data_IF_662142878943
#
_entry.id   IF_662142878943
#
_cell.length_a   1.000
_cell.length_b   1.000
_cell.length_c   1.000
_cell.angle_alpha   90.00
_cell.angle_beta   90.00
_cell.angle_gamma   90.00
#
_symmetry.space_group_name_H-M   'P 1'
#
loop_
_entity.id
_entity.type
_entity.pdbx_description
1 polymer ?
#
# COMPACT_ATOMS: atom_id res chain seq x y z
N UNK A 1 6.31 19.43 6.07
CA UNK A 1 5.29 18.20 7.20
C UNK A 1 3.64 18.61 6.95
N UNK A 2 3.18 18.18 5.64
CA UNK A 2 1.61 18.23 5.15
C UNK A 2 1.69 17.03 4.49
N UNK A 3 1.34 15.94 4.84
CA UNK A 3 0.35 14.99 3.99
C UNK A 3 -0.32 14.01 4.69
N UNK A 4 0.11 13.53 5.84
CA UNK A 4 -0.38 12.29 6.96
C UNK A 4 -1.48 12.10 6.77
N UNK A 5 -2.36 13.04 7.56
CA UNK A 5 -3.71 12.85 7.47
C UNK A 5 -4.53 13.03 6.30
N UNK A 6 -4.19 13.79 5.34
CA UNK A 6 -4.86 13.35 3.80
C UNK A 6 -4.60 12.46 3.43
N UNK A 7 -3.67 11.47 3.78
CA UNK A 7 -3.19 10.52 3.33
C UNK A 7 -4.34 9.13 4.05
N UNK A 8 -3.83 9.47 5.34
CA UNK A 8 -5.34 8.63 6.07
C UNK A 8 -6.56 8.69 5.91
N UNK A 9 -6.95 9.86 5.28
CA UNK A 9 -8.27 10.00 4.92
C UNK A 9 -8.42 9.49 3.58
N UNK A 10 -7.13 9.61 2.47
CA UNK A 10 -7.65 9.24 1.01
C UNK A 10 -7.51 7.61 1.10
N UNK A 11 -6.58 7.08 1.74
CA UNK A 11 -6.69 5.03 2.25
C UNK A 11 -7.55 4.58 2.23
N UNK A 12 -8.26 5.45 4.00
CA UNK A 12 -9.34 4.70 4.39
C UNK A 12 -10.68 4.89 3.99
N UNK A 13 -11.14 6.14 3.13
CA UNK A 13 -12.41 6.17 2.27
C UNK A 13 -12.41 5.29 0.60
N UNK A 14 -11.02 5.27 0.11
CA UNK A 14 -10.86 4.17 -0.87
C UNK A 14 -10.96 2.95 -0.61
N UNK A 15 -10.39 2.66 0.72
CA UNK A 15 -10.82 0.70 1.47
C UNK A 15 -12.37 1.16 2.00
N UNK A 16 -12.98 1.72 2.10
CA UNK A 16 -14.58 1.58 2.56
C UNK A 16 -15.11 1.90 1.36
N UNK A 17 -14.87 2.60 0.67
CA UNK A 17 -15.45 2.37 -0.72
C UNK A 17 -15.74 1.07 -1.47
N UNK A 18 -14.65 0.19 -1.56
CA UNK A 18 -14.71 -1.05 -1.99
C UNK A 18 -15.06 -1.78 -1.53
N UNK A 19 -15.04 -2.06 0.41
CA UNK A 19 -15.49 -2.97 1.13
C UNK A 19 -16.90 -2.74 0.78
N UNK A 20 -17.48 -1.77 0.40
CA UNK A 20 -18.62 -1.77 0.76
C UNK A 20 -19.50 -2.20 -0.88
N UNK A 21 -18.62 -2.68 -1.56
CA UNK A 21 -19.09 -3.47 -2.86
C UNK A 21 -19.61 -4.70 -2.27
N UNK A 22 -21.44 -5.20 -2.84
CA UNK A 22 -21.19 -6.80 -2.56
C UNK A 22 -20.88 -7.74 -3.22
N UNK A 23 -20.35 -8.89 -2.32
CA UNK A 23 -20.02 -9.83 -3.10
C UNK A 23 -20.65 -10.90 -3.99
N UNK A 24 -20.87 -11.08 -4.55
CA UNK A 24 -22.21 -11.90 -5.68
C UNK A 24 -22.70 -12.74 -5.29
N UNK A 25 -21.42 -13.70 -4.69
CA UNK A 25 -21.23 -15.38 -4.58
C UNK A 25 -20.85 -15.73 -3.10
N UNK A 26 -21.49 -16.82 -2.43
CA UNK A 26 -20.88 -17.52 -1.34
C UNK A 26 -21.52 -16.27 -0.11
N UNK A 27 -21.41 -16.80 1.35
CA UNK A 27 -21.70 -16.16 2.33
C UNK A 27 -20.08 -15.45 2.52
N UNK A 28 -19.25 -14.24 2.30
CA UNK A 28 -18.56 -13.92 2.34
C UNK A 28 -18.58 -12.45 3.21
N UNK A 29 -18.50 -11.83 4.33
CA UNK A 29 -17.78 -10.90 4.71
C UNK A 29 -16.69 -9.97 4.25
N UNK A 30 -16.78 -8.59 3.95
CA UNK A 30 -15.95 -7.63 2.96
C UNK A 30 -16.00 -6.56 3.92
N UNK A 31 -14.52 -6.66 4.96
CA UNK A 31 -14.54 -5.17 5.55
C UNK A 31 -13.13 -5.18 5.59
N UNK A 32 -13.21 -3.75 6.33
CA UNK A 32 -11.89 -2.84 6.64
C UNK A 32 -11.68 -2.87 7.71
N UNK A 33 -10.10 -2.97 8.37
CA UNK A 33 -9.13 -3.09 9.48
C UNK A 33 -8.10 -2.19 9.10
N UNK A 34 -8.00 -0.89 9.85
CA UNK A 34 -7.70 0.31 9.81
C UNK A 34 -6.57 0.21 11.33
N UNK A 35 -5.33 0.10 11.06
CA UNK A 35 -4.52 0.35 11.97
C UNK A 35 -4.08 1.49 12.08
N UNK A 36 -4.50 3.15 12.54
CA UNK A 36 -4.45 4.72 12.40
C UNK A 36 -2.90 4.82 13.68
N UNK A 37 -2.80 4.01 14.08
CA UNK A 37 -1.46 4.10 15.22
C UNK A 37 -0.23 3.67 14.86
N UNK A 38 -0.17 2.65 13.82
CA UNK A 38 1.21 2.17 12.70
C UNK A 38 0.35 2.41 11.41
N UNK A 39 -0.10 3.02 11.14
CA UNK A 39 -0.52 3.26 9.01
C UNK A 39 -0.79 2.00 8.68
N UNK A 40 -1.14 1.60 9.15
CA UNK A 40 -1.28 -0.17 8.71
C UNK A 40 -3.09 -0.01 7.78
N UNK A 41 -3.68 -0.39 6.82
CA UNK A 41 -4.66 -0.08 6.22
C UNK A 41 -5.57 -1.20 5.03
N UNK A 42 -6.08 -2.10 5.47
CA UNK A 42 -6.61 -3.52 5.01
C UNK A 42 -8.01 -3.34 4.51
N UNK A 43 -8.27 -4.31 3.29
CA UNK A 43 -9.43 -5.23 3.05
C UNK A 43 -9.80 -6.68 3.59
N UNK A 44 -10.38 -7.13 3.84
CA UNK A 44 -10.42 -8.65 4.55
C UNK A 44 -11.61 -9.34 3.97
N UNK A 45 -11.52 -10.36 3.42
CA UNK A 45 -12.74 -10.97 3.15
C UNK A 45 -12.58 -12.41 4.02
N UNK A 46 -13.60 -12.42 4.23
CA UNK A 46 -13.37 -13.80 5.47
C UNK A 46 -15.18 -14.89 4.85
N UNK A 47 -15.84 -15.68 4.59
CA UNK A 47 -16.54 -16.75 4.91
C UNK A 47 -16.22 -18.01 4.32
N UNK A 48 -17.03 -18.11 3.25
CA UNK A 48 -17.48 -19.45 2.64
C UNK A 48 -18.50 -19.38 1.06
N UNK A 49 -17.20 -19.83 0.19
CA UNK A 49 -18.45 -20.20 -0.82
C UNK A 49 -18.46 -21.33 -1.59
N UNK A 50 -19.35 -21.96 -1.17
CA UNK A 50 -19.51 -23.40 -1.00
C UNK A 50 -18.67 -24.11 -0.06
N UNK A 51 -17.91 -25.00 -0.04
CA UNK A 51 -17.10 -25.92 0.59
C UNK A 51 -15.67 -25.27 0.90
N UNK A 52 -16.02 -24.17 -0.40
CA UNK A 52 -14.12 -23.34 -0.07
C UNK A 52 -14.23 -22.32 0.80
N UNK A 53 -12.88 -22.40 1.59
CA UNK A 53 -12.93 -21.10 2.38
C UNK A 53 -12.30 -19.90 1.45
N UNK A 54 -13.07 -19.08 2.17
CA UNK A 54 -12.53 -17.72 1.62
C UNK A 54 -11.67 -16.84 2.91
N UNK A 55 -10.68 -16.52 2.79
CA UNK A 55 -9.88 -16.28 3.98
C UNK A 55 -8.82 -15.10 2.97
N UNK A 56 -8.95 -13.88 3.51
CA UNK A 56 -7.27 -13.30 2.63
C UNK A 56 -7.78 -11.98 2.70
N UNK A 57 -6.51 -10.82 2.53
CA UNK A 57 -6.10 -9.78 3.10
C UNK A 57 -6.02 -9.68 0.99
N UNK A 58 -7.47 -8.61 0.41
CA UNK A 58 -7.59 -8.37 -0.83
C UNK A 58 -6.93 -7.22 -1.06
N UNK A 59 -6.80 -5.82 -0.45
CA UNK A 59 -6.15 -4.37 -0.59
C UNK A 59 -5.07 -4.48 0.30
N UNK A 60 -4.02 -4.14 0.49
CA UNK A 60 -2.73 -3.46 1.68
C UNK A 60 -2.39 -2.35 1.72
N UNK A 61 -2.64 -1.50 2.04
CA UNK A 61 -1.93 -0.04 1.95
C UNK A 61 -1.36 0.33 3.28
N UNK A 62 0.08 0.47 3.55
CA UNK A 62 0.30 1.27 4.40
C UNK A 62 0.43 2.89 4.18
N UNK A 63 1.62 3.37 5.54
CA UNK A 63 1.99 4.79 5.49
C UNK A 63 3.18 4.85 5.75
N UNK A 64 4.48 4.70 5.01
CA UNK A 64 5.98 4.74 5.17
C UNK A 64 6.31 5.76 5.14
N UNK A 65 7.23 6.14 6.39
CA UNK A 65 8.06 7.74 5.84
C UNK A 65 7.50 8.34 5.14
N UNK A 66 6.33 8.70 5.30
CA UNK A 66 5.11 9.96 4.27
C UNK A 66 5.00 9.57 3.12
N UNK A 67 5.25 8.32 3.00
CA UNK A 67 4.16 7.95 1.45
C UNK A 67 3.54 6.61 1.81
N UNK A 68 2.61 6.60 0.59
CA UNK A 68 1.49 5.53 0.59
C UNK A 68 2.42 4.31 0.25
N UNK A 69 2.29 3.39 0.24
CA UNK A 69 2.82 1.96 -0.27
C UNK A 69 1.86 0.99 -0.21
N UNK A 70 1.63 0.89 -1.15
CA UNK A 70 0.86 -0.33 -2.23
C UNK A 70 1.32 -1.92 -1.59
N UNK A 71 1.02 -2.80 -0.51
CA UNK A 71 1.79 -4.12 0.10
C UNK A 71 1.03 -5.11 -1.09
N UNK A 72 -0.37 -4.74 -1.11
CA UNK A 72 -1.01 -5.87 -1.78
C UNK A 72 -1.81 -5.26 -2.50
N UNK A 73 -2.31 -5.75 -4.06
CA UNK A 73 -3.47 -5.92 -4.19
C UNK A 73 -3.87 -6.76 -5.47
N UNK A 74 -4.74 -7.74 -4.77
CA UNK A 74 -5.42 -8.95 -5.69
C UNK A 74 -6.95 -8.28 -6.52
N UNK A 75 -7.36 -7.28 -6.87
CA UNK A 75 -8.03 -7.01 -7.95
C UNK A 75 -7.43 -6.01 -9.07
N UNK A 76 -8.65 -6.32 -10.23
CA UNK A 76 -7.98 -5.43 -11.02
C UNK A 76 -7.71 -4.12 -11.29
N UNK A 77 -7.75 -3.41 -10.41
CA UNK A 77 -8.00 -1.71 -9.77
C UNK A 77 -7.08 -1.24 -10.04
N UNK A 78 -6.58 -0.21 -10.71
CA UNK A 78 -5.13 0.38 -10.95
C UNK A 78 -5.02 1.53 -9.27
N UNK A 79 -5.35 0.60 -8.56
CA UNK A 79 -5.13 1.54 -7.22
C UNK A 79 -3.71 2.45 -6.85
N UNK A 80 -2.76 2.42 -7.71
CA UNK A 80 -1.81 3.54 -7.80
C UNK A 80 -2.37 4.89 -8.44
N UNK A 81 -3.04 4.26 -9.62
CA UNK A 81 -4.03 5.50 -10.33
C UNK A 81 -5.21 6.37 -9.60
N UNK A 82 -6.11 5.39 -8.86
CA UNK A 82 -6.99 5.81 -8.26
C UNK A 82 -6.52 6.74 -6.98
N UNK A 83 -5.54 6.52 -6.28
CA UNK A 83 -4.43 7.23 -5.69
C UNK A 83 -4.18 8.86 -6.36
N UNK A 84 -3.71 8.65 -7.24
CA UNK A 84 -3.34 9.40 -8.44
C UNK A 84 -4.51 10.82 -8.66
N UNK A 85 -5.63 10.07 -8.91
CA UNK A 85 -6.73 10.85 -9.40
C UNK A 85 -7.82 11.39 -8.30
N UNK A 86 -7.20 11.15 -6.98
CA UNK A 86 -7.85 11.86 -5.68
C UNK A 86 -6.63 12.66 -5.47
N UNK A 87 -5.61 13.06 -5.46
CA UNK A 87 -4.49 14.12 -5.84
C UNK A 87 -3.35 13.35 -4.98
N UNK A 88 -2.76 12.61 -4.73
CA UNK A 88 -1.73 12.06 -4.31
C UNK A 88 -0.66 11.93 -5.36
N UNK A 89 0.21 12.56 -5.28
CA UNK A 89 1.44 12.79 -6.08
C UNK A 89 2.15 11.00 -6.65
N UNK A 90 2.50 11.08 -7.36
CA UNK A 90 3.07 9.56 -7.75
C UNK A 90 4.44 9.36 -7.26
N UNK A 91 4.84 10.08 -6.85
CA UNK A 91 6.23 10.46 -5.81
C UNK A 91 5.77 9.50 -4.76
N UNK A 92 4.75 9.82 -3.94
CA UNK A 92 4.54 9.82 -2.71
C UNK A 92 3.72 8.47 -2.60
N UNK A 93 3.65 7.67 -3.94
CA UNK A 93 3.40 6.58 -3.73
C UNK A 93 4.42 5.37 -3.93
N UNK A 94 4.26 4.05 -3.37
CA UNK A 94 5.22 3.19 -3.53
C UNK A 94 4.93 1.67 -4.05
N UNK A 95 5.19 1.17 -4.91
CA UNK A 95 4.51 -0.62 -4.88
C UNK A 95 5.42 -1.47 -4.04
N UNK A 96 4.92 -1.41 -2.99
CA UNK A 96 5.92 -2.24 -1.97
C UNK A 96 5.66 -3.54 -2.28
N UNK A 97 4.57 -4.53 -3.08
CA UNK A 97 4.75 -5.45 -3.62
C UNK A 97 5.56 -6.19 -4.74
N UNK A 98 6.23 -5.00 -5.67
CA UNK A 98 7.75 -4.70 -6.19
C UNK A 98 8.69 -4.82 -5.47
N UNK A 99 9.95 -5.98 -6.34
CA UNK A 99 10.79 -5.62 -5.40
C UNK A 99 11.76 -4.78 -5.44
N UNK A 100 12.67 -4.44 -4.54
CA UNK A 100 12.90 -2.66 -4.73
C UNK A 100 13.92 -2.37 -5.59
N UNK A 101 14.51 -2.85 -5.98
CA UNK A 101 15.21 -2.80 -7.49
C UNK A 101 14.88 -2.68 -8.96
N UNK A 102 13.45 -3.20 -8.67
CA UNK A 102 12.32 -2.74 -10.17
C UNK A 102 11.53 -1.16 -9.92
N UNK A 103 11.72 -1.14 -8.70
CA UNK A 103 10.64 0.28 -8.12
C UNK A 103 10.96 1.59 -9.12
N UNK A 104 12.34 1.39 -9.68
CA UNK A 104 12.85 2.80 -10.43
C UNK A 104 12.17 2.82 -11.72
N UNK A 105 12.07 1.20 -12.14
CA UNK A 105 11.36 1.38 -13.55
C UNK A 105 9.89 1.37 -13.88
N UNK A 106 9.07 1.96 -12.35
CA UNK A 106 7.76 2.35 -12.24
C UNK A 106 7.50 3.63 -12.66
N UNK A 107 5.95 4.02 -12.43
CA UNK A 107 6.02 5.52 -12.83
C UNK A 107 5.73 6.05 -11.69
N UNK A 108 6.10 5.06 -10.44
CA UNK A 108 6.34 5.72 -9.01
C UNK A 108 7.44 5.69 -7.75
N UNK A 109 7.04 6.42 -6.93
CA UNK A 109 7.84 6.14 -6.20
C UNK A 109 9.20 5.44 -5.67
N UNK A 110 10.20 5.04 -5.35
CA UNK A 110 11.51 3.41 -5.13
C UNK A 110 11.09 3.30 -3.53
N UNK A 111 10.48 4.74 -2.94
CA UNK A 111 10.93 3.91 -1.21
C UNK A 111 12.38 4.42 -0.99
N UNK A 112 12.94 4.87 0.04
CA UNK A 112 14.30 4.79 0.37
C UNK A 112 14.79 4.05 0.05
N UNK A 113 16.02 3.73 -1.00
CA UNK A 113 17.19 3.02 -1.17
C UNK A 113 18.26 4.15 -0.72
N UNK A 114 18.78 3.36 0.38
CA UNK A 114 20.28 3.82 0.61
C UNK A 114 20.90 2.88 0.06
N UNK A 115 21.79 2.95 -1.06
CA UNK A 115 22.79 1.91 -1.37
C UNK A 115 23.75 1.70 -0.42
N UNK A 116 24.02 0.74 -0.15
CA UNK A 116 24.88 0.19 0.73
C UNK A 116 26.40 0.14 -0.52
N UNK A 117 26.42 0.66 -1.37
CA UNK A 117 27.56 0.70 -2.11
C UNK A 117 28.20 1.93 -1.77
N UNK A 118 28.68 2.23 -0.97
CA UNK A 118 28.84 3.85 -0.97
C UNK A 118 29.99 4.10 0.99
N UNK A 119 30.07 2.82 1.79
CA UNK A 119 31.71 2.57 2.67
C UNK A 119 32.27 1.90 3.11
N UNK A 120 33.37 1.94 1.40
CA UNK A 120 34.66 1.44 1.47
C UNK A 120 35.10 2.77 0.32
N UNK A 121 35.77 3.79 1.32
CA UNK A 121 37.10 4.44 1.08
C UNK A 121 36.81 5.68 1.95
N UNK A 122 36.58 5.97 3.00
CA UNK A 122 36.72 7.02 4.12
C UNK A 122 37.99 6.97 5.06
N UNK A 123 39.20 7.07 4.32
CA UNK A 123 40.53 6.98 4.82
C UNK A 123 41.05 8.82 5.53
N UNK A 124 40.17 9.26 5.82
CA UNK A 124 40.41 10.64 6.21
C UNK A 124 40.09 10.56 7.71
N UNK A 125 40.47 9.47 8.36
CA UNK A 125 40.97 9.56 9.65
C UNK A 125 42.33 9.34 9.94
N UNK A 126 43.25 9.98 9.16
CA UNK A 126 44.73 10.24 9.66
C UNK A 126 44.61 12.00 9.97
N UNK A 127 44.30 11.58 11.21
CA UNK A 127 45.69 12.46 11.93
C UNK A 127 44.71 12.76 13.49
#
# INVERSE_FOLDING_TARGET
>A
MYNLEFYRQIIQSLLTDYAAIPIANGVIDCYTVFDTKQDHYMVMTVGWDGYRRVYGCVLHLDIKKGKIWIEQNMTEMRIGQELVDRGVAKDDIVLGFQAPEFRQYTDYGVGYFVSMVGWANDDSLAI
#
